data_IF_802537758613
#
_entry.id   IF_802537758613
#
_cell.length_a   1.000
_cell.length_b   1.000
_cell.length_c   1.000
_cell.angle_alpha   90.00
_cell.angle_beta   90.00
_cell.angle_gamma   90.00
#
_symmetry.space_group_name_H-M   'P 1'
#
loop_
_entity.id
_entity.type
_entity.pdbx_description
1 polymer ?
#
# COMPACT_ATOMS: atom_id res chain seq x y z
N UNK A 1 18.20 20.85 -25.27
CA UNK A 1 17.35 21.21 -23.42
C UNK A 1 17.34 19.71 -22.75
N UNK A 2 17.03 20.09 -21.23
CA UNK A 2 17.14 19.08 -20.89
C UNK A 2 15.65 19.18 -19.74
N UNK A 3 15.53 18.19 -19.46
CA UNK A 3 13.62 17.40 -18.95
C UNK A 3 13.51 16.51 -18.44
N UNK A 4 13.67 16.48 -17.27
CA UNK A 4 13.09 15.96 -16.16
C UNK A 4 12.19 14.72 -16.25
N UNK A 5 12.62 13.24 -16.03
CA UNK A 5 11.33 12.57 -16.33
C UNK A 5 11.00 12.32 -14.63
N UNK A 6 9.75 13.01 -14.70
CA UNK A 6 8.89 12.36 -13.44
C UNK A 6 7.83 11.54 -13.07
N UNK A 7 7.76 10.76 -12.36
CA UNK A 7 6.86 9.57 -12.91
C UNK A 7 5.57 9.69 -10.92
N UNK A 8 6.02 10.84 -10.32
CA UNK A 8 5.16 11.52 -9.36
C UNK A 8 5.60 12.43 -8.16
N UNK A 9 4.55 12.34 -7.37
CA UNK A 9 5.17 13.53 -6.55
C UNK A 9 4.97 12.80 -4.84
N UNK A 10 5.90 13.23 -4.00
CA UNK A 10 5.88 12.87 -2.59
C UNK A 10 5.26 13.79 -1.67
N UNK A 11 4.68 13.16 -0.73
CA UNK A 11 3.22 13.70 0.35
C UNK A 11 3.32 13.34 1.57
N UNK A 12 3.38 14.28 2.68
CA UNK A 12 3.71 13.83 4.28
C UNK A 12 2.11 13.83 4.60
N UNK A 13 1.56 13.34 5.69
CA UNK A 13 0.56 13.28 6.20
C UNK A 13 0.26 12.86 7.38
N UNK A 14 0.18 13.84 8.60
CA UNK A 14 0.03 13.62 10.31
C UNK A 14 -1.13 12.47 9.99
N UNK A 15 -0.77 11.38 10.39
CA UNK A 15 -2.13 10.42 11.07
C UNK A 15 -2.43 10.24 13.00
N UNK A 16 -3.77 10.84 12.83
CA UNK A 16 -3.98 10.72 14.04
C UNK A 16 -4.02 9.00 14.81
N UNK A 17 -4.28 8.71 14.18
CA UNK A 17 -4.43 6.81 14.22
C UNK A 17 -3.23 6.53 15.32
N UNK A 18 -1.74 7.08 14.32
CA UNK A 18 -0.50 6.43 14.27
C UNK A 18 0.32 7.73 15.04
N UNK A 19 -0.03 8.25 15.45
CA UNK A 19 0.55 9.71 16.01
C UNK A 19 2.29 10.54 15.48
N UNK A 20 1.92 9.96 14.20
CA UNK A 20 2.89 10.06 13.31
C UNK A 20 3.09 11.03 12.19
N UNK A 21 4.15 11.47 11.33
CA UNK A 21 3.96 11.73 10.17
C UNK A 21 3.87 10.61 9.09
N UNK A 22 3.50 10.43 7.59
CA UNK A 22 3.52 9.72 7.18
C UNK A 22 3.75 9.80 5.99
N UNK A 23 4.54 9.56 5.12
CA UNK A 23 4.96 9.96 3.88
C UNK A 23 3.93 8.74 2.58
N UNK A 24 3.82 9.21 1.48
CA UNK A 24 3.04 8.68 0.36
C UNK A 24 3.17 9.27 -0.79
N UNK A 25 3.73 8.54 -1.73
CA UNK A 25 3.66 9.18 -2.99
C UNK A 25 2.77 9.34 -3.74
N UNK A 26 2.10 9.76 -5.03
CA UNK A 26 1.44 9.87 -6.01
C UNK A 26 1.67 9.81 -7.15
N UNK A 27 1.01 8.54 -7.81
CA UNK A 27 1.34 8.60 -9.52
C UNK A 27 0.11 9.15 -9.67
N UNK A 28 -0.08 9.84 -11.00
CA UNK A 28 -1.34 9.70 -11.66
C UNK A 28 -1.43 9.38 -13.20
N UNK A 29 -1.92 8.91 -13.79
CA UNK A 29 -2.14 8.65 -15.14
C UNK A 29 -2.00 9.38 -16.52
N UNK A 30 -1.25 9.15 -17.64
CA UNK A 30 -0.70 10.25 -18.30
C UNK A 30 -1.25 10.88 -18.63
N UNK A 31 -2.74 10.83 -19.12
CA UNK A 31 -3.96 11.27 -19.60
C UNK A 31 -4.80 11.72 -18.13
N UNK A 32 -4.25 12.18 -17.20
CA UNK A 32 -4.66 12.39 -16.26
C UNK A 32 -5.43 14.00 -16.54
N UNK A 33 -4.40 15.08 -16.66
CA UNK A 33 -4.96 16.44 -16.87
C UNK A 33 -5.48 16.55 -18.40
N UNK A 34 -5.57 16.13 -19.02
CA UNK A 34 -5.90 16.03 -20.57
C UNK A 34 -7.63 15.48 -20.17
N UNK A 35 -7.97 14.59 -19.68
CA UNK A 35 -9.58 13.86 -19.46
C UNK A 35 -9.59 14.09 -18.19
N UNK A 36 -10.17 14.96 -18.22
CA UNK A 36 -11.05 15.51 -16.72
C UNK A 36 -12.29 15.30 -16.31
N UNK A 37 -12.98 14.56 -17.14
CA UNK A 37 -14.38 13.52 -16.90
C UNK A 37 -13.82 12.04 -16.62
N UNK A 38 -12.75 11.66 -16.59
CA UNK A 38 -12.77 10.32 -16.24
C UNK A 38 -11.85 10.26 -15.07
N UNK A 39 -12.70 9.10 -14.20
CA UNK A 39 -12.04 8.70 -12.77
C UNK A 39 -11.63 7.43 -13.20
N UNK A 40 -10.72 7.86 -11.47
CA UNK A 40 -9.56 6.32 -11.99
C UNK A 40 -9.97 5.19 -10.19
N UNK A 41 -9.31 4.19 -10.55
CA UNK A 41 -9.21 3.39 -9.91
C UNK A 41 -7.67 3.38 -8.81
N UNK A 42 -7.33 3.31 -7.45
CA UNK A 42 -6.57 3.74 -6.94
C UNK A 42 -5.88 2.37 -6.17
N UNK A 43 -4.59 2.31 -6.65
CA UNK A 43 -3.89 0.87 -6.57
C UNK A 43 -3.31 1.57 -4.95
N UNK A 44 -3.17 1.22 -3.58
CA UNK A 44 -2.61 1.22 -2.31
C UNK A 44 -1.32 0.23 -2.16
N UNK A 45 -0.05 0.47 -2.97
CA UNK A 45 0.98 0.44 -2.66
C UNK A 45 1.94 0.10 -1.68
N UNK A 46 1.94 -0.66 -0.23
CA UNK A 46 2.73 -0.78 0.32
C UNK A 46 3.89 -0.97 0.23
N UNK A 47 5.06 -0.76 1.24
CA UNK A 47 6.26 -0.76 0.92
C UNK A 47 6.72 0.43 -0.35
N UNK A 48 5.79 1.39 -0.69
CA UNK A 48 6.05 2.29 -1.76
C UNK A 48 7.35 2.88 -1.79
N UNK A 49 7.94 2.68 -1.16
CA UNK A 49 9.65 3.47 -1.60
C UNK A 49 10.78 2.49 -2.31
N UNK A 50 9.88 0.93 -2.19
CA UNK A 50 10.86 -0.01 -2.66
C UNK A 50 10.08 -0.55 -4.18
N UNK A 51 8.85 -0.59 -4.26
CA UNK A 51 8.28 -0.86 -4.92
C UNK A 51 7.43 0.45 -6.14
N UNK A 52 7.92 1.46 -5.59
CA UNK A 52 6.68 2.42 -6.29
C UNK A 52 6.86 2.53 -8.22
N UNK A 53 8.58 2.54 -7.96
CA UNK A 53 9.04 3.18 -9.41
C UNK A 53 8.60 1.96 -10.45
N UNK A 54 8.71 0.14 -9.92
CA UNK A 54 8.74 -1.10 -10.80
C UNK A 54 7.04 -1.17 -11.00
N UNK A 55 6.14 -0.55 -10.15
CA UNK A 55 4.56 -0.59 -10.31
C UNK A 55 4.18 0.40 -11.47
N UNK A 56 4.73 1.73 -10.95
CA UNK A 56 4.80 2.77 -11.65
C UNK A 56 4.77 2.42 -13.36
N UNK A 57 6.19 1.58 -13.77
CA UNK A 57 6.27 1.39 -15.20
C UNK A 57 5.69 0.26 -15.60
N UNK A 58 5.00 -0.68 -14.51
CA UNK A 58 4.32 -2.51 -15.21
C UNK A 58 3.05 -1.38 -15.57
N UNK A 59 2.71 -0.27 -14.14
CA UNK A 59 0.79 -0.44 -14.73
C UNK A 59 1.03 0.74 -16.07
N UNK A 60 1.98 1.33 -16.27
CA UNK A 60 2.15 2.38 -17.66
C UNK A 60 2.20 1.22 -18.64
N UNK A 61 2.86 0.32 -18.88
CA UNK A 61 2.73 -0.51 -20.33
C UNK A 61 1.64 -1.08 -20.06
N UNK A 62 1.14 -1.63 -19.11
CA UNK A 62 -0.09 -2.50 -18.85
C UNK A 62 -1.15 -1.77 -19.09
N UNK A 63 -1.57 -0.61 -19.42
CA UNK A 63 -2.68 0.06 -19.46
C UNK A 63 -2.56 0.67 -21.05
N UNK A 64 -1.30 0.74 -21.40
CA UNK A 64 -0.99 1.51 -22.91
C UNK A 64 -0.65 0.37 -24.08
N UNK A 65 -0.45 -0.98 -23.64
CA UNK A 65 -0.25 -2.09 -24.92
C UNK A 65 -1.49 -2.12 -25.30
N UNK A 66 -1.75 -2.50 -26.57
CA UNK A 66 -3.07 -2.95 -27.28
C UNK A 66 -3.45 -4.04 -26.73
N UNK A 67 -4.62 -3.73 -26.25
CA UNK A 67 -5.49 -4.95 -25.56
C UNK A 67 -6.11 -4.46 -23.78
N UNK A 68 -4.99 -3.31 -23.85
CA UNK A 68 -5.10 -2.80 -22.17
C UNK A 68 -5.37 -3.76 -21.06
N UNK A 69 -3.90 -4.37 -20.35
CA UNK A 69 -4.35 -5.63 -19.48
C UNK A 69 -4.67 -5.02 -18.03
N UNK A 70 -4.70 -3.64 -17.97
CA UNK A 70 -4.45 -2.94 -16.98
C UNK A 70 -5.26 -1.32 -17.28
N UNK A 71 -6.64 -1.13 -16.35
CA UNK A 71 -7.06 0.55 -16.76
C UNK A 71 -5.94 1.33 -16.12
N UNK A 72 -5.97 2.11 -16.61
CA UNK A 72 -5.24 3.56 -16.52
C UNK A 72 -5.36 3.53 -14.81
N UNK A 73 -4.71 3.65 -13.61
CA UNK A 73 -4.85 3.85 -12.39
C UNK A 73 -3.85 4.68 -11.62
N UNK A 74 -4.55 5.29 -10.54
CA UNK A 74 -3.91 6.48 -9.49
C UNK A 74 -3.28 5.61 -8.85
N UNK A 75 -2.08 5.53 -8.05
CA UNK A 75 -0.99 4.97 -7.75
C UNK A 75 -0.40 5.57 -6.50
N UNK A 76 -0.70 5.07 -4.95
CA UNK A 76 -0.36 5.36 -3.78
C UNK A 76 0.63 4.98 -3.47
N UNK A 77 1.55 5.11 -3.32
CA UNK A 77 2.89 4.54 -3.08
C UNK A 77 3.07 4.99 -0.94
N UNK A 78 2.93 3.96 -0.24
CA UNK A 78 2.50 4.08 0.79
C UNK A 78 3.97 4.05 1.45
N UNK A 79 5.02 4.77 2.65
CA UNK A 79 6.16 4.73 2.59
C UNK A 79 5.76 4.23 4.21
N UNK A 80 6.90 2.95 4.01
CA UNK A 80 7.17 2.47 5.90
C UNK A 80 7.46 2.72 6.45
N UNK A 81 7.16 3.17 8.02
CA UNK A 81 7.75 3.52 9.24
C UNK A 81 8.69 2.90 9.59
N UNK A 82 7.68 2.08 10.11
CA UNK A 82 7.98 0.78 11.06
C UNK A 82 7.15 -0.70 10.23
N UNK A 83 7.54 -1.09 9.78
CA UNK A 83 6.95 -2.16 8.91
C UNK A 83 6.41 -3.84 9.83
N UNK A 84 7.38 -3.88 10.88
CA UNK A 84 6.99 -5.08 11.92
C UNK A 84 5.98 -4.43 12.65
N UNK A 85 5.62 -3.11 13.32
CA UNK A 85 4.50 -2.65 13.56
C UNK A 85 3.12 -2.72 13.08
N UNK A 86 3.66 -2.06 11.77
CA UNK A 86 2.21 -1.62 11.07
C UNK A 86 1.85 -2.81 10.13
N UNK A 87 2.91 -3.96 9.55
CA UNK A 87 1.84 -4.80 8.77
C UNK A 87 1.54 -6.09 9.47
N UNK A 88 2.19 -6.41 11.33
CA UNK A 88 1.56 -7.54 11.54
C UNK A 88 0.51 -7.57 12.19
N UNK A 89 -0.14 -8.95 12.27
CA UNK A 89 -1.29 -8.56 13.32
C UNK A 89 -1.20 -9.20 14.65
N UNK A 90 -0.42 -9.87 15.11
CA UNK A 90 -0.19 -9.81 16.37
C UNK A 90 1.19 -9.32 16.87
N UNK A 91 1.55 -9.34 18.40
CA UNK A 91 3.04 -9.50 18.98
C UNK A 91 3.81 -10.69 18.65
N UNK A 92 5.07 -10.48 18.60
CA UNK A 92 5.78 -11.75 17.95
C UNK A 92 7.16 -11.68 18.40
N UNK A 93 7.69 -12.50 19.28
CA UNK A 93 9.33 -12.63 19.66
C UNK A 93 9.67 -13.48 18.92
N UNK A 94 9.22 -14.80 18.16
CA UNK A 94 9.29 -15.75 16.76
C UNK A 94 10.19 -15.37 16.31
N UNK A 95 11.55 -16.04 15.46
CA UNK A 95 11.63 -15.77 14.13
C UNK A 95 10.91 -16.07 13.34
N UNK A 96 11.57 -16.05 12.11
CA UNK A 96 10.82 -17.09 10.73
C UNK A 96 11.06 -18.76 11.33
N UNK A 97 11.62 -19.19 11.63
CA UNK A 97 12.18 -20.47 12.34
C UNK A 97 11.36 -21.15 13.20
N UNK A 98 10.55 -20.01 13.43
CA UNK A 98 9.48 -20.32 14.93
C UNK A 98 9.96 -20.09 15.86
N UNK A 99 11.13 -20.27 16.58
CA UNK A 99 12.14 -20.35 17.67
C UNK A 99 12.35 -18.77 18.04
N UNK A 100 12.07 -18.40 19.22
CA UNK A 100 12.51 -16.99 20.24
C UNK A 100 13.65 -17.18 20.91
N UNK A 101 15.03 -16.33 20.44
CA UNK A 101 16.17 -16.11 21.31
C UNK A 101 15.81 -15.80 22.90
N UNK A 102 16.64 -16.36 23.43
CA UNK A 102 16.43 -15.67 25.11
C UNK A 102 16.65 -14.38 24.85
N UNK A 103 16.07 -13.64 26.02
CA UNK A 103 15.61 -12.04 25.98
C UNK A 103 14.61 -11.63 24.82
N UNK A 104 14.23 -12.05 23.79
CA UNK A 104 13.63 -11.45 22.78
C UNK A 104 12.47 -11.12 23.22
N UNK A 105 12.03 -9.51 22.64
CA UNK A 105 11.21 -8.36 23.34
C UNK A 105 9.87 -8.99 22.10
N UNK A 106 8.49 -8.84 22.39
CA UNK A 106 7.44 -9.09 21.33
C UNK A 106 7.74 -7.80 20.45
N UNK A 107 7.50 -8.37 19.30
CA UNK A 107 7.41 -7.06 18.50
C UNK A 107 6.15 -6.77 18.09
N UNK A 108 5.37 -5.95 16.86
CA UNK A 108 4.30 -5.90 16.07
C UNK A 108 2.92 -5.85 16.54
N UNK A 109 1.87 -6.09 15.87
CA UNK A 109 0.90 -6.49 16.60
C UNK A 109 -0.26 -5.08 16.03
N UNK A 110 0.27 -3.64 15.08
CA UNK A 110 -0.34 -2.68 15.08
C UNK A 110 -1.16 -2.49 13.90
N UNK A 111 -1.48 -3.70 12.77
CA UNK A 111 -1.85 -3.49 11.64
C UNK A 111 -3.53 -3.42 11.68
N UNK A 112 -3.80 -3.49 12.90
CA UNK A 112 -5.71 -2.78 12.86
C UNK A 112 -5.58 -1.35 13.09
N UNK A 113 -4.54 -0.82 13.78
CA UNK A 113 -4.31 0.62 13.69
C UNK A 113 -3.98 1.15 12.34
N UNK A 114 -3.20 0.59 11.76
CA UNK A 114 -2.65 0.71 10.40
C UNK A 114 -3.80 0.73 9.07
N UNK A 115 -4.45 -0.14 9.53
CA UNK A 115 -5.61 -0.15 8.83
C UNK A 115 -6.26 1.15 8.58
N UNK A 116 -7.04 1.01 9.85
CA UNK A 116 -7.54 2.54 9.68
C UNK A 116 -6.91 4.16 9.63
N UNK A 117 -5.47 4.04 9.66
CA UNK A 117 -5.03 5.37 9.16
C UNK A 117 -4.73 4.86 7.52
N UNK A 118 -4.95 3.64 6.66
CA UNK A 118 -5.07 3.67 5.45
C UNK A 118 -6.26 4.05 4.96
N UNK A 119 -7.61 3.21 5.43
CA UNK A 119 -8.58 3.85 5.20
C UNK A 119 -9.64 4.61 5.10
N UNK A 120 -9.28 5.44 6.89
CA UNK A 120 -10.22 6.63 7.43
C UNK A 120 -9.49 7.90 6.90
N UNK A 121 -8.30 7.87 7.04
CA UNK A 121 -7.04 9.14 6.88
C UNK A 121 -6.26 9.44 5.35
N UNK A 122 -5.57 8.54 5.03
CA UNK A 122 -5.17 8.49 3.64
C UNK A 122 -5.91 8.31 2.86
N UNK A 123 -6.91 7.59 3.10
CA UNK A 123 -8.22 7.31 1.33
C UNK A 123 -8.74 8.16 1.33
N UNK A 124 -9.44 8.79 2.50
CA UNK A 124 -10.28 10.34 2.24
C UNK A 124 -9.29 12.10 2.04
N UNK A 125 -8.14 11.50 2.25
CA UNK A 125 -7.45 12.91 1.46
C UNK A 125 -6.43 12.09 0.12
N UNK A 126 -7.03 11.03 -0.34
CA UNK A 126 -6.72 10.89 -1.82
C UNK A 126 -8.09 10.96 -2.49
N UNK A 127 -9.32 10.49 -2.09
CA UNK A 127 -10.29 10.39 -2.47
C UNK A 127 -11.51 12.25 -2.63
N UNK A 128 -10.38 12.88 -1.89
CA UNK A 128 -10.95 14.56 -1.61
C UNK A 128 -10.43 15.20 -2.34
N UNK A 129 -8.89 14.86 -3.16
CA UNK A 129 -7.66 14.97 -3.91
C UNK A 129 -7.93 14.66 -5.51
N UNK A 130 -8.24 13.14 -5.78
CA UNK A 130 -8.18 13.38 -6.72
C UNK A 130 -9.45 12.28 -7.24
N UNK A 131 -9.64 12.21 -8.58
CA UNK A 131 -10.74 12.02 -9.12
C UNK A 131 -10.75 10.22 -8.96
N UNK A 132 -10.85 9.43 -7.94
CA UNK A 132 -10.88 8.59 -7.75
C UNK A 132 -12.46 7.89 -8.04
N UNK A 133 -12.87 6.84 -8.52
CA UNK A 133 -13.81 6.23 -9.36
C UNK A 133 -14.59 5.19 -8.11
N UNK A 134 -13.95 4.76 -6.98
CA UNK A 134 -14.39 4.08 -5.49
C UNK A 134 -13.50 2.81 -5.60
N UNK A 135 -13.20 2.03 -7.02
CA UNK A 135 -12.55 1.03 -6.94
C UNK A 135 -11.14 0.80 -6.14
N UNK A 136 -10.92 0.23 -5.44
CA UNK A 136 -9.52 0.58 -4.34
C UNK A 136 -8.77 -1.20 -4.35
N UNK A 137 -7.52 -0.91 -4.81
CA UNK A 137 -6.76 -2.16 -4.85
C UNK A 137 -5.48 -1.99 -3.46
N UNK A 138 -5.34 -3.38 -2.49
CA UNK A 138 -4.20 -3.04 -1.53
C UNK A 138 -3.15 -4.42 -2.46
N UNK A 139 -2.35 -4.09 -2.48
CA UNK A 139 -1.00 -4.58 -2.90
C UNK A 139 0.45 -4.33 -1.90
N UNK A 140 1.00 -5.76 -1.40
CA UNK A 140 1.79 -6.13 -0.63
C UNK A 140 3.01 -7.48 -0.80
N UNK A 141 4.18 -6.98 -0.30
CA UNK A 141 4.69 -7.90 -0.85
C UNK A 141 5.51 -8.32 0.90
N UNK A 142 5.64 -9.63 1.15
CA UNK A 142 6.45 -10.63 2.73
C UNK A 142 5.60 -9.23 3.81
N UNK A 143 6.02 -8.91 4.62
CA UNK A 143 5.20 -8.84 5.81
C UNK A 143 4.16 -7.79 5.19
N UNK A 144 4.21 -6.76 4.45
CA UNK A 144 2.82 -6.33 3.62
C UNK A 144 1.59 -6.78 2.88
N UNK A 145 2.55 -8.14 2.43
CA UNK A 145 1.20 -9.34 1.98
C UNK A 145 1.01 -9.98 3.37
N UNK A 146 1.57 -10.04 4.81
CA UNK A 146 0.77 -10.53 5.33
C UNK A 146 -0.32 -9.93 5.49
N UNK A 147 0.18 -8.18 6.12
CA UNK A 147 -1.40 -7.74 6.13
C UNK A 147 -1.84 -7.75 5.37
N UNK A 148 -1.46 -7.54 3.61
CA UNK A 148 -2.90 -7.43 2.83
C UNK A 148 -4.01 -8.89 3.05
N UNK A 149 -2.95 -9.85 3.11
CA UNK A 149 -3.86 -11.39 3.54
C UNK A 149 -4.60 -11.14 5.32
N UNK A 150 -4.23 -10.60 6.20
CA UNK A 150 -4.38 -10.29 7.27
C UNK A 150 -5.95 -9.22 7.08
N UNK A 151 -5.88 -8.39 5.95
CA UNK A 151 -6.92 -7.38 6.14
C UNK A 151 -8.37 -8.17 5.28
N UNK A 152 -7.96 -8.90 4.28
CA UNK A 152 -8.60 -9.52 3.18
C UNK A 152 -9.49 -10.88 4.25
N UNK A 153 -8.74 -11.53 5.42
CA UNK A 153 -9.80 -12.46 6.31
C UNK A 153 -10.25 -11.36 6.94
N UNK A 154 -10.31 -10.64 7.91
CA UNK A 154 -10.66 -9.74 8.89
C UNK A 154 -11.73 -8.79 8.32
N UNK A 155 -11.47 -8.11 7.15
CA UNK A 155 -12.00 -6.79 6.69
C UNK A 155 -12.45 -6.85 5.10
N UNK A 156 -12.84 -7.60 4.56
CA UNK A 156 -13.05 -8.03 3.17
C UNK A 156 -13.35 -6.58 2.39
N UNK A 157 -14.41 -5.92 3.31
CA UNK A 157 -14.74 -4.58 2.92
C UNK A 157 -13.97 -3.31 2.58
N UNK A 158 -13.04 -3.48 2.73
CA UNK A 158 -12.10 -2.58 2.98
C UNK A 158 -11.62 -2.35 1.80
N UNK A 159 -10.97 -3.46 0.96
CA UNK A 159 -10.92 -2.81 -0.73
C UNK A 159 -11.27 -3.69 -1.32
N UNK A 160 -11.50 -3.69 -2.96
CA UNK A 160 -12.00 -4.67 -3.74
C UNK A 160 -11.31 -5.87 -4.41
N UNK A 161 -9.80 -5.45 -4.74
CA UNK A 161 -8.70 -6.57 -5.00
C UNK A 161 -8.01 -5.76 -4.09
N UNK A 162 -7.53 -7.20 -3.89
CA UNK A 162 -5.96 -7.75 -2.68
C UNK A 162 -4.71 -8.54 -3.41
N UNK A 163 -3.43 -8.18 -3.55
CA UNK A 163 -2.71 -8.41 -4.33
C UNK A 163 -1.64 -9.21 -3.44
N UNK A 164 -1.13 -9.86 -2.95
CA UNK A 164 -0.59 -10.26 -1.87
C UNK A 164 0.69 -11.09 -2.26
N UNK A 165 1.81 -10.68 -2.65
CA UNK A 165 2.67 -11.24 -2.78
C UNK A 165 4.11 -12.07 -1.57
N UNK A 166 4.41 -13.31 -2.16
CA UNK A 166 5.08 -13.77 -1.12
C UNK A 166 4.91 -13.13 -0.05
N UNK A 167 4.09 -13.69 0.67
CA UNK A 167 3.12 -13.20 2.61
C UNK A 167 3.68 -13.86 3.00
N UNK A 168 4.20 -13.53 4.33
CA UNK A 168 5.24 -13.66 5.82
C UNK A 168 4.19 -14.63 6.32
N UNK A 169 3.41 -15.35 5.94
CA UNK A 169 2.63 -16.20 6.49
C UNK A 169 2.99 -17.21 7.74
N UNK A 170 4.51 -17.24 8.03
CA UNK A 170 5.45 -17.63 9.15
C UNK A 170 5.15 -16.96 10.84
N UNK A 171 4.84 -15.52 10.00
CA UNK A 171 4.63 -14.42 11.30
C UNK A 171 3.73 -15.35 12.68
N UNK A 172 4.32 -15.31 13.63
CA UNK A 172 3.68 -15.81 15.18
C UNK A 172 3.44 -17.44 14.49
N UNK A 173 4.26 -17.96 14.03
CA UNK A 173 4.24 -19.57 13.95
C UNK A 173 2.52 -19.74 12.98
N UNK A 174 2.06 -18.62 12.45
CA UNK A 174 1.05 -18.88 11.44
C UNK A 174 -0.65 -18.96 12.28
N UNK A 175 -0.42 -18.39 13.34
CA UNK A 175 -1.48 -17.98 14.16
C UNK A 175 -2.43 -16.51 13.23
#
# INVERSE_FOLDING_TARGET
SQEDICIGKRYSLYSAFLQEERDYWIYLPQNYDRDTTQNYPVIYLLDGGSFFHSLVGISQTLSTVKGKYLPSCIIAGVISTDRTRDFTPTASAAGRSGKTSPGAIPQGGGSETFSRFLTEELRSVIDSTYRTNGLNMLIGHSYSGLFTVNTFLRHTELFDIYLALDPSLWWDQGK
#
